data_IF_138460736191
#
_entry.id   IF_138460736191
#
_cell.length_a   1.000
_cell.length_b   1.000
_cell.length_c   1.000
_cell.angle_alpha   90.00
_cell.angle_beta   90.00
_cell.angle_gamma   90.00
#
_symmetry.space_group_name_H-M   'P 1'
#
loop_
_entity.id
_entity.type
_entity.pdbx_description
1 polymer ?
#
# COMPACT_ATOMS: atom_id res chain seq x y z
N UNK A 1 -39.01 -28.90 6.55
CA UNK A 1 -37.99 -28.82 5.53
C UNK A 1 -37.43 -27.10 5.49
N UNK A 2 -36.06 -27.16 6.68
CA UNK A 2 -35.85 -26.00 6.60
C UNK A 2 -34.75 -25.40 5.52
N UNK A 3 -34.68 -24.62 4.75
CA UNK A 3 -33.72 -24.17 3.76
C UNK A 3 -33.06 -22.65 4.65
N UNK A 4 -32.64 -22.80 5.80
CA UNK A 4 -32.15 -21.20 6.12
C UNK A 4 -31.48 -20.39 5.09
N UNK A 5 -31.68 -19.59 4.69
CA UNK A 5 -30.71 -18.60 3.27
C UNK A 5 -30.12 -17.99 4.51
N UNK A 6 -29.06 -18.61 4.41
CA UNK A 6 -27.46 -17.65 4.52
C UNK A 6 -27.70 -16.42 4.26
N UNK A 7 -27.77 -15.54 4.80
CA UNK A 7 -27.58 -13.94 4.73
C UNK A 7 -26.54 -13.55 3.88
N UNK A 8 -26.65 -13.17 2.61
CA UNK A 8 -25.40 -12.09 1.78
C UNK A 8 -24.25 -12.11 3.17
N UNK A 9 -23.19 -12.44 2.88
CA UNK A 9 -21.88 -12.63 3.57
C UNK A 9 -21.65 -11.68 2.37
N UNK A 10 -21.83 -10.40 1.81
CA UNK A 10 -21.74 -9.48 0.84
C UNK A 10 -20.49 -8.25 1.74
N UNK A 11 -20.55 -8.65 2.85
CA UNK A 11 -19.65 -8.57 4.94
C UNK A 11 -18.65 -9.24 5.04
N UNK A 12 -17.47 -10.38 3.82
CA UNK A 12 -17.16 -10.94 4.70
C UNK A 12 -16.27 -9.97 5.20
N UNK A 13 -15.79 -10.36 6.45
CA UNK A 13 -14.88 -9.47 7.34
C UNK A 13 -13.48 -9.27 6.26
N UNK A 14 -12.80 -9.91 5.39
CA UNK A 14 -11.63 -9.56 4.48
C UNK A 14 -11.44 -8.63 3.85
N UNK A 15 -12.95 -8.42 3.07
CA UNK A 15 -13.28 -7.28 2.35
C UNK A 15 -13.67 -5.81 3.27
N UNK A 16 -13.64 -6.41 4.25
CA UNK A 16 -14.00 -4.54 4.95
C UNK A 16 -12.56 -4.37 5.63
N UNK A 17 -11.54 -5.17 6.02
CA UNK A 17 -10.19 -5.02 6.33
C UNK A 17 -9.28 -4.72 5.00
N UNK A 18 -9.91 -5.19 4.25
CA UNK A 18 -8.88 -4.63 2.96
C UNK A 18 -9.43 -3.30 2.49
N UNK A 19 -10.78 -3.08 2.82
CA UNK A 19 -11.42 -1.32 2.31
C UNK A 19 -10.51 -0.41 3.36
N UNK A 20 -11.05 -0.71 4.67
CA UNK A 20 -10.36 -0.01 5.68
C UNK A 20 -8.93 0.16 5.45
N UNK A 21 -7.77 -0.94 4.85
CA UNK A 21 -6.45 -0.56 4.61
C UNK A 21 -6.09 0.46 3.76
N UNK A 22 -7.06 0.16 2.50
CA UNK A 22 -6.82 1.05 1.35
C UNK A 22 -7.24 2.53 1.53
N UNK A 23 -8.53 2.85 2.47
CA UNK A 23 -8.86 4.27 2.64
C UNK A 23 -7.83 4.60 3.82
N UNK A 24 -6.75 3.89 4.73
CA UNK A 24 -6.11 4.40 5.81
C UNK A 24 -4.54 4.62 4.74
N UNK A 25 -4.73 4.00 3.70
CA UNK A 25 -3.21 4.08 2.87
C UNK A 25 -3.84 5.09 1.73
N UNK A 26 -4.16 5.40 1.33
CA UNK A 26 -5.15 6.85 0.71
C UNK A 26 -4.99 8.18 1.62
N UNK A 27 -5.45 8.46 2.79
CA UNK A 27 -5.61 9.36 3.94
C UNK A 27 -3.98 9.40 4.15
N UNK A 28 -3.46 8.21 4.66
CA UNK A 28 -2.22 8.47 4.69
C UNK A 28 -1.00 9.42 3.25
N UNK A 29 -1.41 8.63 1.86
CA UNK A 29 -0.54 9.24 1.70
C UNK A 29 -0.94 10.66 1.13
N UNK A 30 -2.48 11.37 1.33
CA UNK A 30 -3.20 12.59 1.46
C UNK A 30 -2.22 13.08 2.59
N UNK A 31 -2.28 12.69 3.95
CA UNK A 31 -1.23 13.35 5.05
C UNK A 31 -0.03 13.91 4.54
N UNK A 32 0.68 12.71 3.96
CA UNK A 32 1.95 12.92 3.98
C UNK A 32 2.82 13.72 2.58
N UNK A 33 1.63 14.03 1.93
CA UNK A 33 1.92 14.65 0.65
C UNK A 33 2.58 16.39 0.94
N UNK A 34 3.02 16.46 2.13
CA UNK A 34 4.09 17.52 2.52
C UNK A 34 5.15 16.95 2.35
N UNK A 35 6.29 18.17 1.71
CA UNK A 35 7.66 18.12 1.13
C UNK A 35 8.63 17.92 2.24
N UNK A 36 8.96 17.12 2.29
CA UNK A 36 10.60 16.47 3.38
C UNK A 36 11.46 17.08 2.50
N UNK A 37 12.64 17.52 3.22
CA UNK A 37 13.97 17.43 2.93
C UNK A 37 15.00 16.27 3.04
N UNK A 38 15.39 15.32 2.40
CA UNK A 38 16.02 14.58 2.45
C UNK A 38 17.67 14.73 2.55
N UNK A 39 18.76 14.85 3.01
CA UNK A 39 19.80 14.74 3.21
C UNK A 39 20.26 13.45 2.48
N UNK A 40 20.69 13.06 0.94
CA UNK A 40 21.54 12.15 0.80
C UNK A 40 22.60 12.08 0.85
N UNK A 41 23.37 11.04 0.98
CA UNK A 41 25.32 11.09 1.23
C UNK A 41 25.86 12.35 0.31
N UNK A 42 25.55 12.55 -1.26
CA UNK A 42 26.13 13.49 -1.94
C UNK A 42 24.80 14.61 -2.67
N UNK A 43 23.91 14.34 -2.10
CA UNK A 43 22.69 15.38 -2.73
C UNK A 43 21.59 15.51 -1.70
N UNK A 44 20.64 16.95 -1.97
CA UNK A 44 19.83 17.13 -1.38
C UNK A 44 18.82 17.30 -2.09
N UNK A 45 17.59 16.21 -1.65
CA UNK A 45 16.43 16.60 -2.64
C UNK A 45 15.16 16.56 -1.90
N UNK A 46 14.17 17.84 -1.97
CA UNK A 46 13.15 18.61 -1.58
C UNK A 46 11.88 17.88 -2.05
N UNK A 47 11.32 16.34 -1.87
CA UNK A 47 9.94 15.57 -2.79
C UNK A 47 9.31 15.38 -1.33
N UNK A 48 7.79 15.33 -1.62
CA UNK A 48 6.94 14.36 -0.92
C UNK A 48 7.37 13.05 -0.67
N UNK A 49 7.00 13.14 0.78
CA UNK A 49 7.75 11.78 1.22
C UNK A 49 7.29 10.56 0.82
N UNK A 50 6.00 10.71 0.27
CA UNK A 50 5.57 9.67 -0.48
C UNK A 50 6.08 9.19 -1.57
N UNK A 51 6.77 9.98 -2.44
CA UNK A 51 7.52 9.38 -3.28
C UNK A 51 8.79 8.26 -3.60
N UNK A 52 9.13 8.86 -2.47
CA UNK A 52 10.18 7.68 -1.81
C UNK A 52 9.95 6.12 -1.28
N UNK A 53 8.42 5.99 -0.60
CA UNK A 53 8.08 5.08 -0.36
C UNK A 53 7.57 3.98 -1.58
N UNK A 54 7.11 5.01 -2.75
CA UNK A 54 6.67 4.25 -3.63
C UNK A 54 8.31 4.09 -4.38
N UNK A 55 9.26 4.77 -4.41
CA UNK A 55 10.75 4.27 -4.87
C UNK A 55 10.67 3.12 -4.61
N UNK A 56 11.09 2.66 -3.10
CA UNK A 56 11.11 1.77 -2.86
C UNK A 56 10.68 0.59 -2.49
N UNK A 57 9.10 0.65 -2.60
CA UNK A 57 7.67 -0.31 -3.01
C UNK A 57 8.42 -1.01 -4.14
N UNK A 58 8.40 -0.09 -5.57
CA UNK A 58 9.12 -0.53 -6.74
C UNK A 58 9.95 -1.18 -6.90
N UNK A 59 10.83 -0.86 -6.31
CA UNK A 59 12.30 -2.07 -6.07
C UNK A 59 12.33 -2.61 -5.36
N UNK A 60 11.45 -2.93 -4.10
CA UNK A 60 11.24 -4.29 -3.42
C UNK A 60 10.41 -5.26 -4.27
N UNK A 61 9.58 -4.79 -5.20
CA UNK A 61 8.71 -5.60 -6.02
C UNK A 61 9.29 -6.15 -7.04
N UNK A 62 10.23 -5.43 -7.72
CA UNK A 62 10.95 -5.24 -9.05
C UNK A 62 11.70 -6.98 -8.42
N UNK A 63 12.70 -6.49 -7.54
CA UNK A 63 13.66 -7.26 -6.85
C UNK A 63 12.83 -8.53 -6.66
N UNK A 64 11.68 -8.65 -6.02
CA UNK A 64 10.93 -10.09 -5.53
C UNK A 64 10.49 -10.70 -6.91
N UNK A 65 10.21 -10.01 -7.96
CA UNK A 65 9.69 -10.68 -9.11
C UNK A 65 11.13 -11.01 -9.39
N UNK A 66 12.12 -10.62 -9.84
CA UNK A 66 13.40 -11.21 -10.41
C UNK A 66 13.37 -12.45 -10.02
N UNK A 67 13.62 -12.23 -8.32
CA UNK A 67 13.92 -13.57 -7.59
C UNK A 67 12.52 -14.42 -7.73
N UNK A 68 11.34 -14.34 -7.52
CA UNK A 68 10.60 -15.45 -7.57
C UNK A 68 10.94 -16.17 -9.14
N UNK A 69 11.43 -15.39 -10.18
CA UNK A 69 11.51 -16.10 -11.70
C UNK A 69 12.38 -17.23 -11.92
N UNK A 70 13.63 -17.19 -10.58
CA UNK A 70 14.54 -18.37 -10.43
C UNK A 70 14.49 -19.85 -10.06
N UNK A 71 12.72 -19.96 -10.22
CA UNK A 71 12.50 -21.37 -9.72
C UNK A 71 11.68 -22.30 -10.92
#
# INVERSE_FOLDING_TARGET
>A
MMKEKNDKQLFTIKRVVMLILLVLTIVFAFLNFKTVTIDFLIAKATIPLFYEIIAVLIIGFICGYLTKNKK
#
